data_IF_700553051532
#
_entry.id   IF_700553051532
#
_cell.length_a   1.000
_cell.length_b   1.000
_cell.length_c   1.000
_cell.angle_alpha   90.00
_cell.angle_beta   90.00
_cell.angle_gamma   90.00
#
_symmetry.space_group_name_H-M   'P 1'
#
loop_
_entity.id
_entity.type
_entity.pdbx_description
1 polymer ?
#
# COMPACT_ATOMS: atom_id res chain seq x y z
N UNK A 1 10.32 -51.62 32.05
CA UNK A 1 8.99 -51.61 31.00
C UNK A 1 8.18 -50.86 31.90
N UNK A 2 8.13 -49.18 31.09
CA UNK A 2 7.88 -49.06 29.31
C UNK A 2 8.08 -47.22 29.76
N UNK A 3 9.42 -46.96 28.97
CA UNK A 3 9.34 -45.27 28.81
C UNK A 3 9.02 -44.60 27.75
N UNK A 4 7.83 -44.22 27.44
CA UNK A 4 7.90 -43.24 26.60
C UNK A 4 6.88 -42.31 26.19
N UNK A 5 6.74 -41.63 27.35
CA UNK A 5 5.79 -40.58 27.30
C UNK A 5 6.73 -38.95 27.77
N UNK A 6 7.44 -38.34 26.49
CA UNK A 6 7.46 -37.03 26.53
C UNK A 6 8.35 -36.13 25.36
N UNK A 7 8.15 -36.45 24.37
CA UNK A 7 8.97 -36.03 23.21
C UNK A 7 8.14 -35.38 22.26
N UNK A 8 6.68 -35.71 22.26
CA UNK A 8 6.24 -34.51 21.14
C UNK A 8 5.82 -33.23 20.85
N UNK A 9 5.95 -32.81 22.31
CA UNK A 9 5.35 -31.17 22.90
C UNK A 9 6.18 -29.90 22.55
N UNK A 10 7.40 -30.37 21.78
CA UNK A 10 8.21 -29.07 21.70
C UNK A 10 8.31 -28.64 20.32
N UNK A 11 8.13 -29.89 19.54
CA UNK A 11 8.11 -29.62 17.90
C UNK A 11 7.06 -29.14 17.42
N UNK A 12 5.23 -29.23 18.20
CA UNK A 12 4.23 -28.29 17.94
C UNK A 12 4.40 -26.70 17.97
N UNK A 13 5.22 -26.76 19.28
CA UNK A 13 5.65 -25.43 19.37
C UNK A 13 6.64 -24.14 18.94
N UNK A 14 7.86 -24.98 18.46
CA UNK A 14 8.75 -24.34 17.17
C UNK A 14 7.93 -24.11 15.96
N UNK A 15 7.16 -24.94 15.29
CA UNK A 15 6.10 -24.85 14.29
C UNK A 15 5.16 -23.44 14.41
N UNK A 16 4.76 -23.42 15.54
CA UNK A 16 3.08 -22.08 15.59
C UNK A 16 4.30 -20.73 15.80
N UNK A 17 5.72 -21.01 16.07
CA UNK A 17 6.42 -19.26 16.29
C UNK A 17 6.76 -19.06 14.89
N UNK A 18 7.16 -20.44 13.62
CA UNK A 18 7.75 -19.77 12.72
C UNK A 18 6.55 -19.35 12.26
N UNK A 19 5.34 -19.33 11.98
CA UNK A 19 4.13 -18.52 11.13
C UNK A 19 4.00 -17.13 11.45
N UNK A 20 4.18 -16.79 12.76
CA UNK A 20 4.34 -15.12 12.96
C UNK A 20 5.23 -14.14 12.48
N UNK A 21 5.35 -14.14 11.42
CA UNK A 21 6.83 -13.57 10.78
C UNK A 21 6.11 -13.28 9.16
N UNK A 22 4.93 -13.79 8.79
CA UNK A 22 4.68 -13.74 7.32
C UNK A 22 3.89 -11.94 7.72
N UNK A 23 3.58 -11.58 8.08
CA UNK A 23 2.53 -10.10 8.50
C UNK A 23 3.59 -9.35 9.15
N UNK A 24 4.18 -8.69 8.88
CA UNK A 24 4.90 -7.15 9.45
C UNK A 24 4.45 -6.14 8.76
N UNK A 25 3.33 -5.72 9.54
CA UNK A 25 2.78 -4.52 8.70
C UNK A 25 4.14 -3.49 8.32
N UNK A 26 3.92 -2.96 7.04
CA UNK A 26 4.85 -2.18 6.52
C UNK A 26 4.59 -0.78 7.65
N UNK A 27 4.96 0.10 7.99
CA UNK A 27 5.26 1.08 8.60
C UNK A 27 4.80 2.04 7.98
N UNK A 28 3.49 2.35 7.88
CA UNK A 28 2.96 3.38 7.45
C UNK A 28 3.39 5.24 7.99
N UNK A 29 3.86 5.76 7.29
CA UNK A 29 4.74 7.24 7.40
C UNK A 29 3.53 8.19 6.75
N UNK A 30 2.74 8.22 6.12
CA UNK A 30 1.83 8.86 6.10
C UNK A 30 0.43 8.44 5.14
N UNK A 31 -0.43 8.84 5.32
CA UNK A 31 -1.98 8.19 4.32
C UNK A 31 -2.92 9.55 4.36
N UNK A 32 -3.21 9.36 2.87
CA UNK A 32 -4.50 10.02 2.92
C UNK A 32 -5.40 10.07 1.64
N UNK A 33 -6.73 10.55 1.74
CA UNK A 33 -7.97 9.88 1.10
C UNK A 33 -7.97 10.85 -0.40
N UNK A 34 -8.18 10.29 -1.39
CA UNK A 34 -8.82 10.72 -2.76
C UNK A 34 -10.18 10.17 -2.99
N UNK A 35 -11.12 11.15 -3.01
CA UNK A 35 -12.30 10.80 -3.41
C UNK A 35 -12.22 10.68 -5.02
N UNK A 36 -13.40 10.21 -5.65
CA UNK A 36 -13.43 10.22 -6.91
C UNK A 36 -14.11 11.45 -7.46
N UNK A 37 -14.92 12.24 -6.84
CA UNK A 37 -15.32 13.10 -7.36
C UNK A 37 -13.76 14.35 -7.27
N UNK A 38 -12.80 14.46 -6.44
CA UNK A 38 -11.68 15.07 -6.89
C UNK A 38 -10.81 14.77 -7.41
N UNK A 39 -11.32 13.44 -8.50
CA UNK A 39 -10.47 13.07 -9.48
C UNK A 39 -10.65 14.02 -10.83
N UNK A 40 -10.07 14.53 -10.90
CA UNK A 40 -10.24 15.73 -12.88
C UNK A 40 -11.04 14.82 -14.29
N UNK A 41 -12.02 15.24 -14.33
CA UNK A 41 -12.09 14.33 -15.61
C UNK A 41 -10.97 14.82 -17.29
N UNK A 42 -10.57 16.07 -17.20
CA UNK A 42 -9.11 16.20 -17.57
C UNK A 42 -8.27 16.43 -16.92
N UNK A 43 -7.12 16.34 -17.24
CA UNK A 43 -5.80 15.82 -16.50
C UNK A 43 -5.04 16.48 -17.35
N UNK A 44 -3.86 16.81 -16.41
CA UNK A 44 -2.41 17.90 -16.67
C UNK A 44 -1.62 17.36 -15.47
N UNK A 45 -0.18 17.87 -15.88
CA UNK A 45 0.92 17.47 -14.58
C UNK A 45 0.25 18.62 -13.67
N UNK A 46 -0.05 20.01 -14.08
CA UNK A 46 -0.06 21.30 -13.10
C UNK A 46 -1.60 20.72 -12.17
N UNK A 47 -2.84 20.45 -12.88
CA UNK A 47 -4.05 20.09 -12.43
C UNK A 47 -3.75 18.86 -11.25
N UNK A 48 -3.16 17.52 -11.38
CA UNK A 48 -3.09 16.58 -10.73
C UNK A 48 -2.18 17.05 -9.53
N UNK A 49 -0.87 17.98 -10.17
CA UNK A 49 -0.02 18.39 -8.71
C UNK A 49 -1.16 19.30 -7.88
N UNK A 50 -1.95 19.91 -8.25
CA UNK A 50 -2.90 20.89 -7.28
C UNK A 50 -3.68 19.95 -6.41
N UNK A 51 -3.90 18.81 -6.92
CA UNK A 51 -5.18 18.28 -5.56
C UNK A 51 -3.98 17.59 -4.32
N UNK A 52 -4.60 17.91 -3.32
CA UNK A 52 -3.32 17.94 -1.95
C UNK A 52 -3.34 16.74 -1.54
N UNK A 53 -3.86 15.63 -2.06
CA UNK A 53 -3.58 14.30 -1.54
C UNK A 53 -2.64 13.67 -2.25
N UNK A 54 -2.24 14.19 -3.64
CA UNK A 54 -1.85 13.88 -4.38
C UNK A 54 0.05 14.47 -4.04
N UNK A 55 -0.28 16.16 -3.77
CA UNK A 55 0.97 16.80 -3.51
C UNK A 55 1.14 16.08 -1.91
N UNK A 56 0.51 15.88 -1.11
CA UNK A 56 1.05 15.33 0.18
C UNK A 56 2.00 14.40 -0.09
N UNK A 57 1.56 13.16 -0.69
CA UNK A 57 1.98 11.69 -1.18
C UNK A 57 3.42 12.15 -1.69
N UNK A 58 3.33 12.82 -2.39
CA UNK A 58 4.74 13.37 -3.28
C UNK A 58 5.95 14.12 -2.36
N UNK A 59 5.47 14.94 -1.73
CA UNK A 59 6.12 15.71 -0.75
C UNK A 59 6.91 14.44 0.32
N UNK A 60 5.77 14.04 0.89
CA UNK A 60 6.29 12.78 1.75
C UNK A 60 7.12 11.99 1.11
N UNK A 61 6.82 10.93 0.01
CA UNK A 61 7.66 10.34 -0.14
C UNK A 61 9.15 10.54 -0.64
N UNK A 62 9.00 11.91 -1.21
CA UNK A 62 10.14 12.42 -1.26
C UNK A 62 11.40 13.03 -0.23
N UNK A 63 10.76 13.07 1.06
CA UNK A 63 11.15 13.31 2.17
C UNK A 63 11.76 11.90 3.13
N UNK A 64 11.38 10.56 2.42
CA UNK A 64 11.46 9.42 2.79
C UNK A 64 11.83 8.54 2.08
N UNK A 65 13.90 8.18 1.65
CA UNK A 65 13.81 7.10 0.73
C UNK A 65 14.31 6.05 1.53
N UNK A 66 13.98 5.06 0.61
CA UNK A 66 13.61 4.04 0.76
C UNK A 66 12.13 3.28 0.91
N UNK A 67 10.89 4.70 0.44
CA UNK A 67 9.76 4.19 0.91
C UNK A 67 9.12 3.96 -0.46
N UNK A 68 8.14 3.08 -0.43
CA UNK A 68 6.80 2.86 -1.64
C UNK A 68 5.82 3.70 -1.04
N UNK A 69 4.98 3.82 -2.27
CA UNK A 69 3.26 4.59 -2.30
C UNK A 69 2.87 3.22 -2.69
N UNK A 70 1.63 2.98 -1.28
CA UNK A 70 0.40 2.04 -1.39
C UNK A 70 -0.27 3.11 -1.92
N UNK A 71 -1.35 2.58 -3.00
CA UNK A 71 -3.10 2.72 -3.54
C UNK A 71 -3.68 1.59 -3.07
N UNK A 72 -4.24 1.93 -1.96
CA UNK A 72 -5.87 1.27 -2.08
C UNK A 72 -6.38 1.31 -2.96
N UNK A 73 -7.40 0.97 -2.96
CA UNK A 73 -8.80 0.84 -3.95
C UNK A 73 -10.08 0.17 -3.64
N UNK A 74 -11.13 0.55 -4.38
CA UNK A 74 -12.41 0.06 -4.43
C UNK A 74 -12.02 -1.03 -4.96
N UNK A 75 -12.89 -2.47 -4.76
CA UNK A 75 -13.00 -3.31 -5.93
C UNK A 75 -13.73 -3.20 -6.53
N UNK A 76 -13.75 -3.97 -7.85
CA UNK A 76 -14.28 -3.81 -9.30
C UNK A 76 -13.78 -3.56 -9.99
N UNK A 77 -14.08 -3.41 -11.54
CA UNK A 77 -13.72 -2.44 -12.89
C UNK A 77 -13.32 -1.35 -12.86
N UNK A 78 -14.63 -0.49 -12.08
CA UNK A 78 -13.87 0.90 -12.12
C UNK A 78 -13.23 1.08 -11.16
N UNK A 79 -13.02 0.45 -9.92
CA UNK A 79 -12.00 1.03 -9.24
C UNK A 79 -10.48 0.39 -9.46
N UNK A 80 -10.19 -0.65 -10.02
CA UNK A 80 -9.27 -1.09 -10.75
C UNK A 80 -8.84 -0.12 -11.90
N UNK A 81 -10.03 0.44 -12.44
CA UNK A 81 -9.28 1.47 -13.45
C UNK A 81 -9.10 2.87 -13.27
N UNK A 82 -9.55 3.59 -12.20
CA UNK A 82 -9.13 4.45 -11.47
C UNK A 82 -7.82 4.31 -10.69
N UNK A 83 -7.83 3.76 -10.08
CA UNK A 83 -6.51 2.85 -9.21
C UNK A 83 -4.77 3.10 -10.31
N UNK A 84 -5.45 2.35 -11.41
CA UNK A 84 -4.37 2.03 -13.03
C UNK A 84 -4.31 3.76 -13.47
N UNK A 85 -5.02 4.50 -13.57
CA UNK A 85 -5.29 6.45 -14.00
C UNK A 85 -4.43 6.94 -13.02
N UNK A 86 -4.67 6.42 -11.56
CA UNK A 86 -3.79 7.58 -10.44
C UNK A 86 -2.66 7.30 -10.47
N UNK A 87 -1.75 6.07 -10.87
CA UNK A 87 -0.43 5.53 -10.87
C UNK A 87 -0.28 5.58 -11.78
N UNK A 88 -1.01 5.78 -12.94
CA UNK A 88 -0.21 6.22 -14.31
C UNK A 88 0.30 8.06 -14.18
N UNK A 89 -0.54 8.81 -13.39
CA UNK A 89 -0.15 9.73 -13.03
C UNK A 89 1.19 9.98 -12.15
N UNK A 90 0.95 9.52 -11.51
CA UNK A 90 2.09 9.66 -10.04
C UNK A 90 3.72 9.16 -10.75
N UNK A 91 3.42 8.33 -11.90
CA UNK A 91 4.36 7.93 -12.77
C UNK A 91 5.04 9.05 -13.94
N UNK A 92 3.87 10.02 -14.39
CA UNK A 92 4.15 11.09 -15.38
C UNK A 92 4.74 12.27 -14.77
N UNK A 93 4.30 11.58 -13.21
CA UNK A 93 4.71 12.83 -12.01
C UNK A 93 6.36 13.04 -11.75
N UNK A 94 6.96 11.78 -12.15
CA UNK A 94 8.39 11.03 -12.13
C UNK A 94 8.63 10.24 -10.63
N UNK A 95 7.78 9.20 -10.65
CA UNK A 95 7.88 8.52 -9.36
C UNK A 95 7.65 7.14 -10.15
N UNK A 96 8.97 6.54 -10.36
CA UNK A 96 9.20 5.23 -10.33
C UNK A 96 7.89 3.93 -10.24
N UNK A 97 7.42 3.30 -11.59
CA UNK A 97 6.42 2.34 -11.39
C UNK A 97 7.34 1.16 -10.53
N UNK A 98 8.17 0.91 -9.81
CA UNK A 98 8.46 0.11 -8.68
C UNK A 98 8.28 0.51 -7.32
N UNK A 99 8.01 1.66 -7.16
CA UNK A 99 7.81 2.16 -5.71
C UNK A 99 6.48 2.16 -5.91
N UNK A 100 5.34 2.26 -6.76
CA UNK A 100 3.75 2.04 -6.23
C UNK A 100 3.33 1.13 -6.39
N UNK A 101 2.64 0.19 -5.47
CA UNK A 101 2.00 -0.91 -5.21
C UNK A 101 0.55 -0.14 -5.45
N UNK A 102 0.06 -1.62 -5.89
CA UNK A 102 -1.51 -1.33 -5.93
C UNK A 102 -2.12 -2.67 -4.65
N UNK A 103 -3.09 -2.01 -3.86
CA UNK A 103 -3.84 -3.11 -3.48
C UNK A 103 -5.50 -2.91 -3.04
N UNK A 104 -6.20 -4.11 -3.45
CA UNK A 104 -7.58 -4.10 -3.35
C UNK A 104 -7.97 -3.48 -2.17
N UNK A 105 -9.66 -3.04 -1.64
CA UNK A 105 -9.92 -2.65 -0.39
C UNK A 105 -9.41 -1.26 0.02
N UNK A 106 -9.78 -0.63 0.12
CA UNK A 106 -10.01 0.38 0.08
C UNK A 106 -10.86 1.32 1.94
N UNK A 107 -11.56 0.13 1.90
CA UNK A 107 -12.54 0.67 2.77
C UNK A 107 -13.93 1.29 2.42
N UNK A 108 -14.00 2.02 1.08
CA UNK A 108 -15.24 2.70 0.84
C UNK A 108 -15.06 2.38 -0.76
N UNK A 109 -16.11 2.83 -1.77
CA UNK A 109 -16.47 2.30 -2.97
C UNK A 109 -16.05 3.73 -3.82
N UNK A 110 -16.32 4.57 -3.08
CA UNK A 110 -15.66 6.26 -3.53
C UNK A 110 -14.13 6.92 -3.58
N UNK A 111 -13.55 6.25 -2.87
CA UNK A 111 -12.17 6.78 -1.96
C UNK A 111 -11.20 5.53 -2.44
N UNK A 112 -10.18 6.17 -3.14
CA UNK A 112 -8.57 5.76 -2.56
C UNK A 112 -7.99 6.10 -1.23
N UNK A 113 -7.21 5.21 -0.99
CA UNK A 113 -6.55 5.53 0.56
C UNK A 113 -4.88 5.42 -0.71
N UNK A 114 -4.27 6.59 -0.42
CA UNK A 114 -2.94 7.11 -0.24
C UNK A 114 -1.81 6.48 0.24
N UNK A 115 -1.24 6.30 0.57
CA UNK A 115 -0.22 5.62 1.70
C UNK A 115 1.55 5.58 1.33
N UNK A 116 2.39 6.79 1.91
CA UNK A 116 3.65 6.42 2.22
C UNK A 116 4.11 5.32 2.88
N UNK A 117 4.84 4.10 3.22
CA UNK A 117 4.86 3.06 3.64
C UNK A 117 7.04 2.65 3.63
N UNK A 118 6.92 2.48 4.91
CA UNK A 118 8.28 2.07 4.10
C UNK A 118 8.32 0.33 3.42
N UNK A 119 9.56 0.30 2.61
CA UNK A 119 9.63 -0.50 1.67
C UNK A 119 10.22 -1.75 2.72
N UNK A 120 9.09 -2.74 2.66
CA UNK A 120 9.67 -4.35 3.56
C UNK A 120 10.91 -4.78 2.81
N UNK A 121 11.82 -5.22 4.10
CA UNK A 121 13.14 -6.23 3.44
C UNK A 121 12.76 -6.95 3.05
N UNK A 122 13.24 -7.56 1.97
CA UNK A 122 13.11 -9.11 1.04
C UNK A 122 13.75 -9.69 1.49
#
# INVERSE_FOLDING_TARGET
>A
MNPTRKIYSHWVLVLLLACQNLFWPSAILAATTLSHQEWPRTRSGRIVMAIPAIRSIQEQFEKTPGSQIVIRYPGGDLGNAWAFDVRNWLVALGITSTNIVLEPGSGSADTLVLDVQKRPAL
#
